data_IF_057693138454
#
_entry.id   IF_057693138454
#
_cell.length_a   1.000
_cell.length_b   1.000
_cell.length_c   1.000
_cell.angle_alpha   90.00
_cell.angle_beta   90.00
_cell.angle_gamma   90.00
#
_symmetry.space_group_name_H-M   'P 1'
#
loop_
_entity.id
_entity.type
_entity.pdbx_description
1 polymer ?
#
# COMPACT_ATOMS: atom_id res chain seq x y z
N UNK A 1 -10.10 -4.00 26.59
CA UNK A 1 -9.77 -4.85 25.59
C UNK A 1 -8.36 -4.89 25.03
N UNK A 2 -7.27 -5.32 24.78
CA UNK A 2 -5.67 -4.54 24.39
C UNK A 2 -6.07 -5.01 22.84
N UNK A 3 -5.95 -4.32 21.76
CA UNK A 3 -5.58 -4.37 20.41
C UNK A 3 -4.10 -5.37 20.86
N UNK A 4 -4.02 -5.95 20.12
CA UNK A 4 -2.64 -7.17 19.09
C UNK A 4 -2.19 -6.78 18.03
N UNK A 5 -1.04 -6.84 18.24
CA UNK A 5 -0.09 -6.34 16.78
C UNK A 5 1.05 -7.53 16.25
N UNK A 6 1.14 -7.33 15.38
CA UNK A 6 2.14 -8.91 14.54
C UNK A 6 3.23 -7.68 13.32
N UNK A 7 4.48 -7.75 13.58
CA UNK A 7 5.54 -7.24 12.55
C UNK A 7 6.03 -8.36 12.04
N UNK A 8 6.27 -8.44 10.41
CA UNK A 8 6.67 -9.43 9.64
C UNK A 8 7.96 -9.22 9.59
N UNK A 9 8.74 -8.36 9.91
CA UNK A 9 10.34 -8.06 10.34
C UNK A 9 10.56 -7.81 11.73
N UNK A 10 11.90 -8.22 12.61
CA UNK A 10 11.96 -7.90 13.41
C UNK A 10 13.59 -6.01 13.13
N UNK A 11 13.23 -5.66 11.91
CA UNK A 11 13.33 -4.26 11.37
C UNK A 11 12.55 -3.22 11.48
N UNK A 12 11.30 -3.83 11.02
CA UNK A 12 10.11 -3.08 11.05
C UNK A 12 9.31 -3.33 12.77
N UNK A 13 9.50 -3.57 13.09
CA UNK A 13 9.07 -3.77 14.21
C UNK A 13 9.95 -2.76 15.42
N UNK A 14 11.12 -2.54 15.12
CA UNK A 14 11.73 -1.52 16.09
C UNK A 14 11.67 -0.59 15.87
N UNK A 15 11.71 -0.24 14.87
CA UNK A 15 11.18 1.14 13.89
C UNK A 15 9.86 1.35 14.66
N UNK A 16 8.92 0.62 14.39
CA UNK A 16 7.38 0.43 14.80
C UNK A 16 7.34 1.44 16.22
N UNK A 17 7.78 0.59 16.73
CA UNK A 17 7.87 0.61 18.74
C UNK A 17 8.38 1.95 18.76
N UNK A 18 8.99 2.52 17.90
CA UNK A 18 9.67 3.90 18.09
C UNK A 18 8.63 4.81 17.86
N UNK A 19 7.87 4.56 17.30
CA UNK A 19 6.79 5.52 16.17
C UNK A 19 5.17 5.22 17.15
N UNK A 20 5.29 3.67 18.00
CA UNK A 20 3.79 3.75 18.45
C UNK A 20 3.99 3.05 19.56
N UNK A 21 4.76 4.37 20.97
CA UNK A 21 5.17 3.98 22.06
C UNK A 21 3.52 3.14 23.06
N UNK A 22 2.92 3.83 22.51
CA UNK A 22 1.28 2.86 22.89
C UNK A 22 0.61 2.04 22.47
N UNK A 23 1.09 1.50 21.20
CA UNK A 23 1.09 0.25 21.23
C UNK A 23 2.16 -1.08 21.49
N UNK A 24 1.38 -2.36 21.89
CA UNK A 24 2.18 -3.43 22.60
C UNK A 24 2.51 -4.22 21.25
N UNK A 25 3.61 -4.67 20.40
CA UNK A 25 3.28 -5.37 19.36
C UNK A 25 4.07 -6.97 20.12
N UNK A 26 3.28 -7.73 19.86
CA UNK A 26 3.41 -9.18 19.99
C UNK A 26 4.27 -9.46 19.35
N UNK A 27 4.59 -9.92 18.64
CA UNK A 27 6.02 -10.77 17.72
C UNK A 27 6.36 -10.02 16.71
N UNK A 28 7.44 -10.59 15.84
CA UNK A 28 8.10 -10.28 15.12
C UNK A 28 8.48 -11.33 14.55
N UNK A 29 7.70 -11.62 13.28
CA UNK A 29 7.87 -13.19 12.64
C UNK A 29 8.26 -13.05 11.05
N UNK A 30 8.81 -13.77 10.72
CA UNK A 30 9.27 -13.86 8.62
C UNK A 30 7.82 -13.98 7.96
N UNK A 31 8.08 -13.93 6.80
CA UNK A 31 6.81 -14.04 5.84
C UNK A 31 6.28 -15.35 6.13
N UNK A 32 7.36 -16.25 6.22
CA UNK A 32 7.20 -17.64 5.77
C UNK A 32 6.30 -18.37 7.22
N UNK A 33 6.74 -17.31 8.14
CA UNK A 33 5.94 -17.86 9.38
C UNK A 33 4.80 -17.32 9.70
N UNK A 34 4.29 -16.30 9.16
CA UNK A 34 3.28 -15.65 9.39
C UNK A 34 2.11 -16.16 8.63
N UNK A 35 2.40 -17.28 7.56
CA UNK A 35 1.44 -18.02 6.83
C UNK A 35 0.66 -19.19 7.71
N UNK A 36 1.79 -19.52 9.01
CA UNK A 36 1.31 -20.77 9.69
C UNK A 36 1.30 -20.13 11.09
N UNK A 37 1.00 -19.05 11.69
CA UNK A 37 1.09 -17.94 12.32
C UNK A 37 -0.89 -18.34 12.95
N UNK A 38 -0.26 -19.09 14.27
CA UNK A 38 -1.88 -19.57 15.14
C UNK A 38 -2.38 -18.72 15.73
N UNK A 39 -1.57 -17.35 16.34
CA UNK A 39 -1.93 -16.49 17.60
C UNK A 39 -2.79 -15.01 17.12
N UNK A 40 -3.92 -15.25 17.74
CA UNK A 40 -4.84 -14.08 17.40
C UNK A 40 -3.91 -12.72 17.18
N UNK A 41 -4.35 -11.85 15.84
CA UNK A 41 -3.66 -11.05 16.27
C UNK A 41 -4.87 -9.53 15.20
N UNK A 42 -4.95 -8.08 15.77
CA UNK A 42 -5.66 -7.20 14.99
C UNK A 42 -5.24 -6.55 14.08
N UNK A 43 -3.79 -6.46 14.17
CA UNK A 43 -2.91 -5.78 12.89
C UNK A 43 -2.01 -6.01 12.80
N UNK A 44 -1.59 -6.31 11.54
CA UNK A 44 -0.23 -6.62 10.67
C UNK A 44 0.71 -4.83 10.10
N UNK A 45 1.29 -5.62 10.39
CA UNK A 45 3.03 -4.24 10.09
C UNK A 45 3.84 -5.09 8.96
N UNK A 46 3.81 -4.90 7.89
CA UNK A 46 4.75 -5.19 6.72
C UNK A 46 5.44 -4.48 5.61
N UNK A 47 6.73 -4.56 5.48
CA UNK A 47 7.20 -4.21 4.07
C UNK A 47 6.79 -4.37 3.27
N UNK A 48 6.13 -5.21 2.55
CA UNK A 48 5.47 -5.70 1.67
C UNK A 48 3.78 -6.03 1.78
N UNK A 49 3.39 -6.62 0.74
CA UNK A 49 1.86 -6.71 1.05
C UNK A 49 2.08 -8.06 1.22
N UNK A 50 0.74 -8.50 2.19
CA UNK A 50 0.93 -9.90 2.59
C UNK A 50 -0.66 -10.46 2.96
N UNK A 51 -0.90 -11.73 2.10
CA UNK A 51 -2.37 -12.08 2.44
C UNK A 51 -2.68 -12.52 3.87
N UNK A 52 -3.81 -11.72 3.99
CA UNK A 52 -4.10 -11.52 5.46
C UNK A 52 -5.72 -10.80 5.48
N UNK A 53 -6.74 -11.08 6.62
CA UNK A 53 -8.02 -11.44 6.64
C UNK A 53 -7.65 -9.85 8.06
N UNK A 54 -6.56 -9.69 8.52
CA UNK A 54 -6.72 -8.86 9.19
C UNK A 54 -6.40 -6.98 8.83
N UNK A 55 -6.14 -6.12 9.56
CA UNK A 55 -6.04 -5.31 8.92
C UNK A 55 -4.47 -5.02 8.60
N UNK A 56 -3.94 -4.56 6.87
CA UNK A 56 -2.83 -4.75 7.33
C UNK A 56 -1.60 -3.09 6.88
N UNK A 57 -1.05 -2.43 7.92
CA UNK A 57 -0.46 -1.46 7.51
C UNK A 57 1.26 -1.77 6.63
N UNK A 58 1.14 -1.34 5.29
CA UNK A 58 2.61 -1.01 4.91
C UNK A 58 3.45 -0.44 5.03
N UNK A 59 4.92 -0.75 6.01
CA UNK A 59 5.94 0.25 6.12
C UNK A 59 6.94 -0.28 5.71
N UNK A 60 8.42 0.90 5.27
CA UNK A 60 9.47 0.49 5.21
C UNK A 60 10.47 0.81 6.28
N UNK A 61 11.58 0.23 6.59
CA UNK A 61 12.22 0.28 7.69
C UNK A 61 12.75 2.08 7.69
N UNK A 62 13.08 2.54 6.99
CA UNK A 62 13.38 3.88 6.95
C UNK A 62 11.79 5.01 6.05
N UNK A 63 11.63 5.27 6.88
CA UNK A 63 10.69 6.75 7.01
C UNK A 63 10.86 7.93 7.08
N UNK A 64 10.66 9.01 6.23
CA UNK A 64 10.75 10.54 6.60
C UNK A 64 10.04 11.00 7.76
N UNK A 65 10.03 11.83 8.18
CA UNK A 65 9.33 12.05 9.39
C UNK A 65 8.01 12.83 8.66
N UNK A 66 7.43 12.97 7.26
CA UNK A 66 6.20 12.65 6.80
C UNK A 66 6.10 11.98 6.50
N UNK A 67 6.29 11.02 6.57
CA UNK A 67 5.98 9.80 6.05
C UNK A 67 5.49 9.19 7.41
N UNK A 68 6.29 8.95 8.32
CA UNK A 68 6.28 8.62 9.98
C UNK A 68 4.84 9.59 10.34
N UNK A 69 4.66 10.43 10.47
CA UNK A 69 3.43 11.43 10.70
C UNK A 69 2.13 10.86 10.05
N UNK A 70 2.32 10.57 8.58
CA UNK A 70 0.96 10.16 7.76
C UNK A 70 0.65 8.59 8.24
N UNK A 71 2.06 7.88 8.51
CA UNK A 71 1.37 6.44 9.02
C UNK A 71 0.81 5.63 10.75
N UNK A 72 1.03 6.90 11.67
CA UNK A 72 0.79 7.19 12.29
C UNK A 72 -0.12 8.22 12.73
N UNK A 73 -0.46 8.76 12.11
CA UNK A 73 -2.23 9.36 11.67
C UNK A 73 -2.93 7.60 11.28
N UNK A 74 -2.81 7.40 10.06
CA UNK A 74 -3.58 6.30 9.80
C UNK A 74 -3.77 5.21 10.87
N UNK A 75 -2.72 4.75 11.16
CA UNK A 75 -2.52 3.28 12.53
C UNK A 75 -3.75 4.13 13.55
N UNK A 76 -3.53 5.59 14.12
CA UNK A 76 -4.51 5.66 15.32
C UNK A 76 -5.87 6.32 14.74
N UNK A 77 -6.43 6.43 13.09
CA UNK A 77 -7.53 6.51 13.35
C UNK A 77 -8.08 5.07 13.07
N UNK A 78 -7.80 4.02 12.60
CA UNK A 78 -8.13 2.97 12.58
C UNK A 78 -8.01 2.05 13.93
N UNK A 79 -7.18 2.43 15.25
CA UNK A 79 -7.23 2.23 16.26
C UNK A 79 -8.69 2.42 17.24
N UNK A 80 -8.68 3.76 16.71
CA UNK A 80 -9.77 4.35 17.53
C UNK A 80 -11.45 4.01 17.14
N UNK A 81 -11.49 3.67 16.10
CA UNK A 81 -12.83 3.15 15.42
C UNK A 81 -13.90 3.75 15.39
N UNK A 82 -14.10 4.86 16.32
CA UNK A 82 -14.91 5.97 16.34
C UNK A 82 -14.41 7.36 16.65
N UNK A 83 -14.96 8.34 15.95
CA UNK A 83 -14.46 9.61 16.59
C UNK A 83 -13.65 9.73 17.75
N UNK A 84 -12.40 10.37 17.92
CA UNK A 84 -12.38 10.91 19.07
C UNK A 84 -13.31 11.52 19.52
N UNK A 85 -13.45 11.42 20.62
CA UNK A 85 -14.78 12.40 20.61
C UNK A 85 -14.14 13.98 20.92
N UNK A 86 -14.31 15.16 19.80
CA UNK A 86 -13.80 16.19 19.27
C UNK A 86 -14.08 17.32 20.75
N UNK A 87 -14.95 17.02 20.89
CA UNK A 87 -15.33 17.69 22.33
C UNK A 87 -14.93 17.53 23.49
N UNK A 88 -14.37 15.91 23.93
CA UNK A 88 -13.66 15.80 25.38
C UNK A 88 -12.00 16.13 25.16
N UNK A 89 -12.13 16.06 23.61
CA UNK A 89 -10.45 16.96 23.35
C UNK A 89 -10.25 18.32 23.43
N UNK A 90 -11.11 18.93 23.14
CA UNK A 90 -11.29 20.33 23.31
C UNK A 90 -11.53 20.41 24.55
N UNK A 91 -12.01 20.02 25.24
CA UNK A 91 -12.25 20.42 26.58
C UNK A 91 -11.33 19.76 27.61
N UNK A 92 -10.24 19.06 27.03
CA UNK A 92 -8.99 18.80 27.69
C UNK A 92 -7.96 20.19 27.09
N UNK A 93 -7.90 20.52 26.14
CA UNK A 93 -7.08 21.57 25.49
C UNK A 93 -7.69 23.19 26.55
N UNK A 94 -9.08 23.68 26.15
CA UNK A 94 -9.96 24.24 26.91
C UNK A 94 -9.22 24.44 28.67
N UNK A 95 -9.23 23.37 29.26
CA UNK A 95 -8.76 23.19 30.33
C UNK A 95 -6.99 23.21 30.74
N UNK A 96 -6.27 22.97 30.07
CA UNK A 96 -5.03 23.09 30.02
C UNK A 96 -4.67 24.75 29.53
N UNK A 97 -5.31 25.37 28.61
CA UNK A 97 -5.00 27.04 28.48
C UNK A 97 -5.65 27.80 29.31
N UNK A 98 -6.57 27.26 30.02
CA UNK A 98 -6.89 28.45 31.01
C UNK A 98 -6.02 28.51 32.65
N UNK A 99 -5.34 26.95 32.41
CA UNK A 99 -4.88 26.77 33.80
C UNK A 99 -3.30 27.60 33.83
N UNK A 100 -2.78 27.77 32.00
CA UNK A 100 -1.58 28.13 32.43
C UNK A 100 -1.50 29.70 31.69
N UNK A 101 -2.73 30.37 31.28
CA UNK A 101 -2.58 31.46 30.79
C UNK A 101 -4.02 32.20 31.21
N UNK A 102 -4.29 33.88 30.85
CA UNK A 102 -5.61 34.74 31.51
C UNK A 102 -6.15 34.54 29.71
N UNK A 103 -7.26 33.70 29.71
CA UNK A 103 -8.17 33.99 28.85
C UNK A 103 -8.79 34.94 28.27
N UNK A 104 -8.55 36.32 27.31
CA UNK A 104 -9.95 37.13 27.40
C UNK A 104 -11.40 36.62 27.21
N UNK A 105 -11.48 35.66 25.96
CA UNK A 105 -13.05 35.57 25.97
C UNK A 105 -12.69 34.04 25.47
N UNK A 106 -13.01 33.14 26.27
CA UNK A 106 -13.66 31.63 26.42
C UNK A 106 -14.54 30.76 24.98
N UNK A 107 -15.22 31.91 24.87
CA UNK A 107 -16.16 31.19 23.69
C UNK A 107 -15.75 31.38 22.89
N UNK A 108 -15.08 32.19 22.46
CA UNK A 108 -14.45 32.93 21.24
C UNK A 108 -13.28 31.99 21.21
N UNK A 109 -12.31 31.91 22.22
CA UNK A 109 -11.48 30.77 21.90
C UNK A 109 -11.86 29.29 21.77
N UNK A 110 -13.07 28.70 22.28
CA UNK A 110 -13.44 27.44 21.96
C UNK A 110 -13.98 27.46 20.27
N UNK A 111 -14.73 28.27 20.01
CA UNK A 111 -15.27 27.98 18.65
C UNK A 111 -14.09 28.17 17.69
N UNK A 112 -13.33 29.60 18.07
CA UNK A 112 -12.13 29.05 16.98
C UNK A 112 -11.16 27.74 16.79
N UNK A 113 -10.97 27.51 18.31
CA UNK A 113 -10.65 25.57 18.22
C UNK A 113 -11.36 24.50 17.75
N UNK A 114 -12.47 24.59 17.56
CA UNK A 114 -13.28 23.79 16.94
C UNK A 114 -13.76 24.34 15.72
N UNK A 115 -13.76 25.22 14.47
CA UNK A 115 -13.10 25.70 13.47
C UNK A 115 -11.92 25.54 13.05
N UNK A 116 -10.88 25.53 13.87
CA UNK A 116 -9.39 25.35 13.23
C UNK A 116 -9.23 23.91 13.53
N UNK A 117 -9.99 23.29 14.25
CA UNK A 117 -10.12 21.34 14.17
C UNK A 117 -11.06 20.91 12.75
N UNK A 118 -12.19 21.58 12.94
CA UNK A 118 -13.13 21.01 11.41
C UNK A 118 -12.32 21.33 10.07
N UNK A 119 -11.47 22.50 10.39
CA UNK A 119 -11.09 22.95 9.05
C UNK A 119 -9.46 21.85 8.51
N UNK A 120 -8.65 21.90 9.85
CA UNK A 120 -7.70 20.68 9.73
C UNK A 120 -8.03 19.47 9.11
N UNK A 121 -9.71 19.24 10.02
CA UNK A 121 -9.95 17.84 9.42
C UNK A 121 -10.24 17.74 7.78
N UNK A 122 -10.94 18.95 7.46
CA UNK A 122 -11.26 19.06 6.31
C UNK A 122 -9.31 19.37 5.03
N UNK A 123 -8.61 19.95 5.41
CA UNK A 123 -7.26 19.92 5.02
C UNK A 123 -6.98 18.52 5.29
N UNK A 124 -7.07 17.76 5.87
CA UNK A 124 -6.75 16.27 5.64
C UNK A 124 -7.59 15.52 5.10
N UNK A 125 -8.69 15.74 4.44
CA UNK A 125 -9.59 15.63 3.58
C UNK A 125 -9.07 16.29 1.96
N UNK A 126 -8.76 17.59 2.24
CA UNK A 126 -8.78 18.38 1.15
C UNK A 126 -6.96 17.90 0.24
N UNK A 127 -6.24 17.46 1.00
CA UNK A 127 -5.27 16.70 0.64
C UNK A 127 -5.19 15.59 -0.57
N UNK A 128 -6.68 15.76 -0.66
CA UNK A 128 -6.71 14.91 -1.88
C UNK A 128 -7.19 15.42 -3.16
N UNK A 129 -7.40 16.96 -2.67
CA UNK A 129 -7.76 17.34 -4.59
C UNK A 129 -7.43 18.89 -3.71
N UNK A 130 -6.18 19.15 -3.99
CA UNK A 130 -5.35 20.93 -4.44
C UNK A 130 -4.07 20.46 -5.22
N UNK A 131 -4.24 19.97 -6.18
CA UNK A 131 -3.42 20.72 -7.35
C UNK A 131 -1.89 21.18 -6.75
N UNK A 132 -1.24 19.57 -6.67
CA UNK A 132 -0.14 19.00 -7.45
C UNK A 132 -0.16 18.94 -9.03
N UNK A 133 0.53 19.14 -10.32
CA UNK A 133 0.62 18.42 -11.26
C UNK A 133 1.18 17.34 -11.59
N UNK A 134 0.97 16.40 -10.23
CA UNK A 134 1.60 15.07 -9.82
C UNK A 134 0.25 14.12 -10.30
N UNK A 135 -0.14 13.74 -11.41
CA UNK A 135 -1.68 13.03 -11.57
C UNK A 135 -1.16 11.53 -10.97
N UNK A 136 -1.84 11.16 -9.54
CA UNK A 136 -1.73 10.29 -8.85
C UNK A 136 -2.70 9.33 -9.94
N UNK A 137 -1.64 8.41 -10.84
CA UNK A 137 -2.15 7.47 -11.40
C UNK A 137 -3.23 6.25 -10.70
N UNK A 138 -4.55 6.58 -10.87
CA UNK A 138 -5.26 5.50 -10.34
C UNK A 138 -5.10 3.83 -11.12
N UNK A 139 -5.04 2.76 -10.77
CA UNK A 139 -4.86 1.54 -11.19
C UNK A 139 -5.71 1.61 -12.33
N UNK A 140 -6.77 1.89 -12.47
CA UNK A 140 -8.10 2.39 -13.28
C UNK A 140 -7.21 3.21 -14.61
N UNK A 141 -6.44 4.52 -14.39
CA UNK A 141 -5.17 5.05 -15.26
C UNK A 141 -4.24 4.04 -16.48
N UNK A 142 -3.80 3.54 -14.94
CA UNK A 142 -2.53 2.52 -15.77
C UNK A 142 -3.04 1.42 -16.30
N UNK A 143 -4.42 0.50 -16.04
CA UNK A 143 -4.44 -0.38 -16.67
C UNK A 143 -5.99 0.06 -17.36
N UNK A 144 -6.00 0.79 -18.62
CA UNK A 144 -7.25 0.91 -18.94
C UNK A 144 -7.69 -0.37 -19.77
N UNK A 145 -8.82 -1.07 -19.78
CA UNK A 145 -9.66 -1.68 -20.32
C UNK A 145 -9.40 -2.37 -21.87
N UNK A 146 -8.83 -1.37 -22.43
CA UNK A 146 -8.59 -2.02 -23.52
C UNK A 146 -6.85 -2.03 -23.70
N UNK A 147 -6.13 -2.74 -22.29
CA UNK A 147 -5.05 -3.42 -21.88
C UNK A 147 -5.38 -4.59 -21.41
N UNK A 148 -6.71 -4.89 -21.22
CA UNK A 148 -6.73 -6.05 -21.11
C UNK A 148 -7.23 -7.07 -21.79
N UNK A 149 -6.67 -8.03 -21.67
CA UNK A 149 -6.95 -9.39 -22.53
C UNK A 149 -6.90 -10.74 -21.86
N UNK A 150 -8.39 -11.52 -22.21
CA UNK A 150 -8.53 -13.15 -21.61
C UNK A 150 -8.41 -13.79 -22.84
N UNK A 151 -7.79 -14.96 -22.53
CA UNK A 151 -7.39 -15.76 -23.40
C UNK A 151 -7.37 -17.30 -22.39
N UNK A 152 -7.95 -18.33 -23.20
CA UNK A 152 -7.90 -19.61 -22.95
C UNK A 152 -6.65 -20.25 -22.69
N UNK A 153 -5.72 -20.17 -23.36
CA UNK A 153 -4.42 -21.39 -22.75
C UNK A 153 -3.09 -20.33 -22.85
N UNK A 154 -1.77 -20.55 -22.79
CA UNK A 154 -0.39 -20.20 -23.03
C UNK A 154 0.38 -21.41 -22.40
N UNK A 155 1.03 -22.14 -23.07
CA UNK A 155 2.23 -23.08 -23.01
C UNK A 155 3.16 -22.77 -21.67
N UNK A 156 3.72 -21.61 -21.73
CA UNK A 156 4.65 -21.47 -20.55
C UNK A 156 4.60 -19.77 -20.26
N UNK A 157 5.19 -19.36 -19.31
CA UNK A 157 5.16 -18.13 -18.51
C UNK A 157 5.73 -17.13 -19.40
N UNK A 158 6.88 -17.53 -19.83
CA UNK A 158 7.43 -16.49 -21.01
C UNK A 158 6.61 -16.06 -22.49
N UNK A 159 5.78 -17.10 -22.86
CA UNK A 159 4.57 -16.60 -23.58
C UNK A 159 3.51 -15.74 -22.94
N UNK A 160 3.08 -16.31 -21.88
CA UNK A 160 2.27 -15.44 -20.96
C UNK A 160 2.86 -14.08 -21.02
N UNK A 161 3.95 -13.73 -20.41
CA UNK A 161 4.71 -11.94 -20.70
C UNK A 161 4.47 -11.62 -22.07
N UNK A 162 4.86 -12.31 -23.05
CA UNK A 162 4.65 -11.49 -24.29
C UNK A 162 3.70 -11.31 -24.82
N UNK A 163 1.69 -12.26 -24.48
CA UNK A 163 1.27 -12.08 -24.75
C UNK A 163 0.02 -10.83 -24.05
N UNK A 164 0.38 -10.86 -22.75
CA UNK A 164 -0.01 -9.60 -21.83
C UNK A 164 0.76 -8.58 -22.34
N UNK A 165 1.98 -8.48 -22.90
CA UNK A 165 2.33 -7.21 -22.87
C UNK A 165 2.64 -6.44 -24.73
N UNK A 166 1.85 -7.46 -25.57
CA UNK A 166 1.77 -7.30 -26.86
C UNK A 166 1.13 -5.97 -27.03
N UNK A 167 0.12 -5.44 -26.35
CA UNK A 167 -0.67 -4.19 -26.13
C UNK A 167 0.57 -3.23 -26.03
N UNK A 168 0.74 -3.14 -25.56
CA UNK A 168 1.93 -1.84 -24.86
C UNK A 168 3.24 -1.72 -25.75
N UNK A 169 3.68 -3.13 -26.71
CA UNK A 169 4.34 -2.72 -27.46
C UNK A 169 3.67 -2.58 -28.87
N UNK A 170 2.66 -2.45 -29.41
CA UNK A 170 1.73 -2.35 -30.33
C UNK A 170 1.14 -0.28 -30.56
N UNK A 171 1.26 0.11 -28.83
CA UNK A 171 1.25 1.15 -28.19
C UNK A 171 2.50 1.89 -28.83
N UNK A 172 3.59 1.24 -28.83
CA UNK A 172 4.73 1.98 -28.86
C UNK A 172 5.15 2.38 -27.11
N UNK A 173 4.54 1.93 -26.12
CA UNK A 173 4.71 2.22 -24.67
C UNK A 173 6.56 1.17 -24.09
N UNK A 174 6.34 0.54 -24.91
CA UNK A 174 7.65 -0.30 -24.52
C UNK A 174 8.15 -0.81 -25.71
N UNK A 175 9.68 -0.65 -26.15
CA UNK A 175 10.16 -2.02 -27.03
C UNK A 175 9.96 -3.13 -26.72
N UNK A 176 10.27 -4.17 -28.30
CA UNK A 176 10.08 -5.40 -27.65
C UNK A 176 11.63 -6.16 -27.13
N UNK A 177 12.48 -5.43 -26.95
CA UNK A 177 13.35 -5.42 -25.97
C UNK A 177 12.72 -6.19 -24.82
N UNK A 178 12.08 -4.65 -24.30
CA UNK A 178 11.40 -5.12 -22.81
C UNK A 178 11.22 -6.18 -22.80
N UNK A 179 10.41 -7.08 -23.23
CA UNK A 179 9.49 -8.10 -23.07
C UNK A 179 10.53 -9.19 -22.55
N UNK A 180 11.65 -9.23 -23.87
CA UNK A 180 12.77 -10.33 -23.40
C UNK A 180 13.65 -9.85 -22.08
N UNK A 181 13.66 -8.81 -22.01
CA UNK A 181 13.91 -8.08 -20.53
C UNK A 181 13.43 -8.97 -19.06
N UNK A 182 12.13 -8.72 -19.53
CA UNK A 182 11.06 -9.05 -18.28
C UNK A 182 11.27 -10.77 -18.37
N UNK A 183 11.25 -11.53 -19.54
CA UNK A 183 11.43 -12.70 -19.36
C UNK A 183 12.48 -13.04 -18.32
N UNK A 184 13.79 -12.83 -19.21
CA UNK A 184 15.01 -12.94 -18.38
C UNK A 184 15.20 -12.61 -16.96
N UNK A 185 14.77 -11.87 -16.76
CA UNK A 185 14.87 -11.31 -15.00
C UNK A 185 13.08 -12.28 -14.54
N UNK A 186 12.55 -12.66 -15.05
CA UNK A 186 11.23 -13.36 -14.21
C UNK A 186 11.78 -14.29 -13.49
N UNK A 187 11.23 -14.05 -12.12
CA UNK A 187 11.24 -15.21 -10.95
C UNK A 187 10.75 -15.14 -9.99
N UNK A 188 9.97 -16.63 -9.99
CA UNK A 188 8.59 -16.75 -9.36
C UNK A 188 8.25 -16.60 -7.83
N UNK A 189 9.53 -16.40 -7.08
CA UNK A 189 9.94 -16.13 -5.62
C UNK A 189 9.35 -14.94 -5.54
N UNK A 190 9.43 -13.97 -6.02
CA UNK A 190 8.93 -12.21 -6.02
C UNK A 190 8.36 -11.46 -6.83
N UNK A 191 7.87 -12.29 -8.21
CA UNK A 191 7.11 -11.46 -9.10
C UNK A 191 5.56 -12.50 -9.52
N UNK A 192 5.70 -13.59 -8.54
CA UNK A 192 4.29 -14.30 -8.39
C UNK A 192 4.13 -13.55 -7.09
N UNK A 193 2.46 -12.53 -7.21
CA UNK A 193 1.73 -12.45 -6.03
C UNK A 193 0.87 -12.83 -5.21
N UNK A 194 0.59 -13.60 -4.57
CA UNK A 194 -0.66 -14.74 -4.18
C UNK A 194 -0.36 -15.62 -5.40
N UNK A 195 -1.12 -16.76 -4.74
CA UNK A 195 -1.42 -18.31 -5.63
C UNK A 195 -1.81 -18.14 -7.08
N UNK A 196 -1.82 -16.51 -7.91
CA UNK A 196 -3.04 -16.81 -9.03
C UNK A 196 -2.15 -15.33 -9.99
N UNK A 197 -0.84 -14.53 -9.22
CA UNK A 197 -0.79 -13.47 -10.31
C UNK A 197 0.33 -13.41 -10.60
N UNK A 198 1.12 -12.99 -11.80
CA UNK A 198 2.25 -12.55 -11.33
C UNK A 198 2.44 -11.07 -12.37
N UNK A 199 3.32 -10.69 -11.87
CA UNK A 199 3.45 -9.15 -12.02
C UNK A 199 5.30 -9.28 -12.68
N UNK A 200 5.39 -9.05 -13.77
CA UNK A 200 6.59 -9.06 -14.40
C UNK A 200 6.89 -7.73 -14.37
N UNK A 201 8.47 -7.69 -14.21
CA UNK A 201 9.02 -6.65 -14.39
C UNK A 201 10.43 -6.68 -15.15
N UNK A 202 11.42 -5.54 -15.91
CA UNK A 202 12.35 -5.53 -15.86
C UNK A 202 12.75 -4.66 -14.80
N UNK A 203 14.66 -4.90 -14.58
CA UNK A 203 15.29 -3.68 -14.10
C UNK A 203 15.83 -2.82 -14.59
N UNK A 204 15.64 -2.63 -15.80
CA UNK A 204 16.73 -1.59 -16.85
C UNK A 204 14.69 -0.57 -17.70
N UNK A 205 14.87 0.76 -17.74
CA UNK A 205 13.93 1.33 -17.92
C UNK A 205 14.46 2.18 -19.57
N UNK A 206 15.51 1.33 -19.78
CA UNK A 206 16.10 1.76 -21.15
C UNK A 206 15.07 1.61 -22.62
N UNK A 207 14.35 0.53 -22.69
CA UNK A 207 13.18 0.39 -23.37
C UNK A 207 11.81 0.55 -22.83
N UNK A 208 11.74 1.51 -22.16
CA UNK A 208 10.25 2.08 -21.69
C UNK A 208 10.33 3.59 -21.64
N UNK A 209 8.92 3.83 -22.78
CA UNK A 209 9.01 5.40 -23.25
C UNK A 209 7.48 5.76 -22.24
N UNK A 210 6.93 4.80 -21.23
CA UNK A 210 5.44 5.08 -20.83
C UNK A 210 5.90 4.18 -19.83
N UNK A 211 5.31 5.40 -18.23
CA UNK A 211 4.99 4.05 -17.42
C UNK A 211 3.39 3.84 -17.26
N UNK A 212 3.34 2.28 -17.80
CA UNK A 212 1.80 1.78 -18.18
C UNK A 212 2.27 0.55 -17.75
N UNK A 213 0.80 -0.59 -17.74
CA UNK A 213 0.29 -1.80 -17.23
C UNK A 213 -0.63 -2.30 -18.22
N UNK A 214 -0.31 -3.63 -18.27
CA UNK A 214 -1.47 -4.57 -18.83
C UNK A 214 -1.62 -5.74 -18.23
N UNK A 215 -2.82 -5.94 -18.70
CA UNK A 215 -3.33 -7.69 -18.04
C UNK A 215 -3.96 -8.86 -18.97
N UNK A 216 -3.66 -9.69 -18.48
CA UNK A 216 -4.05 -11.09 -19.18
C UNK A 216 -4.40 -11.81 -18.07
N UNK A 217 -5.52 -12.36 -18.83
CA UNK A 217 -6.23 -13.33 -17.67
C UNK A 217 -6.32 -14.61 -18.43
N UNK A 218 -5.86 -15.55 -17.54
CA UNK A 218 -6.21 -17.01 -18.62
C UNK A 218 -7.12 -17.62 -17.94
N UNK A 219 -7.75 -18.68 -18.88
CA UNK A 219 -9.04 -19.65 -18.29
C UNK A 219 -8.01 -20.93 -17.99
N UNK A 220 -7.21 -21.23 -18.57
CA UNK A 220 -6.17 -22.68 -17.84
C UNK A 220 -5.32 -21.57 -16.93
N UNK A 221 -4.56 -22.34 -15.95
CA UNK A 221 -3.47 -21.33 -15.27
C UNK A 221 -2.46 -22.15 -16.11
N UNK A 222 -1.22 -21.18 -15.80
CA UNK A 222 -0.30 -21.95 -15.84
C UNK A 222 0.79 -22.51 -14.42
N UNK A 223 1.04 -23.69 -14.65
CA UNK A 223 1.65 -24.15 -13.58
C UNK A 223 3.38 -23.93 -13.19
N UNK A 224 3.55 -23.30 -12.30
CA UNK A 224 5.04 -23.28 -11.98
C UNK A 224 5.77 -24.46 -11.18
N UNK A 225 6.97 -24.01 -11.09
CA UNK A 225 7.95 -25.68 -10.52
C UNK A 225 7.35 -26.28 -9.49
N UNK A 226 6.58 -25.30 -8.42
CA UNK A 226 6.20 -25.63 -7.52
C UNK A 226 4.94 -25.68 -6.49
N UNK A 227 4.11 -26.10 -8.15
CA UNK A 227 2.92 -26.44 -8.32
C UNK A 227 1.52 -24.74 -8.40
N UNK A 228 2.22 -23.77 -8.12
CA UNK A 228 1.57 -22.76 -7.90
C UNK A 228 0.85 -22.22 -9.29
N UNK A 229 -0.39 -21.93 -9.05
CA UNK A 229 -1.12 -22.05 -10.45
C UNK A 229 -1.49 -20.45 -11.01
N UNK A 230 -0.90 -20.07 -11.77
CA UNK A 230 -0.96 -18.44 -12.51
C UNK A 230 -2.01 -18.34 -13.37
N UNK A 231 -2.85 -17.41 -13.15
CA UNK A 231 -4.35 -16.82 -14.20
C UNK A 231 -4.34 -15.93 -14.36
N UNK A 232 -3.27 -14.71 -14.02
CA UNK A 232 -3.42 -13.89 -13.96
C UNK A 232 -1.92 -12.86 -13.96
N UNK A 233 -1.10 -12.42 -15.40
CA UNK A 233 -0.10 -11.69 -15.36
C UNK A 233 -0.63 -10.40 -15.71
N UNK A 234 0.22 -9.30 -15.11
CA UNK A 234 0.06 -8.08 -15.32
C UNK A 234 1.80 -7.39 -15.24
N UNK A 235 2.34 -7.44 -16.59
CA UNK A 235 3.40 -6.49 -16.81
C UNK A 235 3.50 -5.40 -16.44
N UNK A 236 4.32 -5.14 -15.34
CA UNK A 236 4.37 -3.41 -14.76
C UNK A 236 5.93 -3.21 -15.55
N UNK A 237 5.39 -1.32 -16.50
CA UNK A 237 6.77 -0.95 -17.24
C UNK A 237 6.92 0.29 -16.59
N UNK A 238 8.04 0.36 -15.67
CA UNK A 238 8.05 2.05 -15.09
C UNK A 238 9.29 2.69 -16.04
N UNK A 239 9.10 4.02 -15.73
CA UNK A 239 10.13 4.83 -16.64
C UNK A 239 10.34 5.99 -15.26
#
# INVERSE_FOLDING_TARGET
MYTRYVSITNDVIRVAETYFPEIIFLDAISLRTFENYTLDYDIVFSPMFVLTHKKLFITKVALSENEQRKLRKEVMKYINKESADIDKEINKLMALIERTTTVNDITELRDGLEDFIANYNSISTINGSIVTQNKTLDLADLIPARHVKRIHHVENIDEAIAKASDVLVANHFIDIKYIHEMQQAFDDSYMVIMQNIAIPHAYSEKHVHKTVMSMLILQEPIYMSDGTAIHIIVPYCCC
#
